data_IF_324113669972
#
_entry.id   IF_324113669972
#
_cell.length_a   1.000
_cell.length_b   1.000
_cell.length_c   1.000
_cell.angle_alpha   90.00
_cell.angle_beta   90.00
_cell.angle_gamma   90.00
#
_symmetry.space_group_name_H-M   'P 1'
#
loop_
_entity.id
_entity.type
_entity.pdbx_description
1 polymer ?
#
# COMPACT_ATOMS: atom_id res chain seq x y z
N UNK A 1 -11.30 -32.45 -17.90
CA UNK A 1 -10.57 -31.45 -16.71
C UNK A 1 -11.19 -29.74 -16.73
N UNK A 2 -12.19 -29.41 -17.12
CA UNK A 2 -12.60 -27.90 -16.33
C UNK A 2 -13.64 -28.32 -15.63
N UNK A 3 -13.76 -29.56 -14.52
CA UNK A 3 -14.34 -29.56 -13.57
C UNK A 3 -13.68 -29.69 -12.28
N UNK A 4 -12.16 -30.17 -12.80
CA UNK A 4 -11.23 -30.37 -11.60
C UNK A 4 -10.61 -28.97 -11.02
N UNK A 5 -10.61 -28.18 -12.42
CA UNK A 5 -9.91 -26.80 -11.94
C UNK A 5 -10.92 -25.93 -10.97
N UNK A 6 -12.55 -26.01 -11.55
CA UNK A 6 -13.22 -25.37 -10.96
C UNK A 6 -13.48 -25.69 -9.51
N UNK A 7 -13.64 -27.14 -9.28
CA UNK A 7 -13.61 -27.77 -7.41
C UNK A 7 -12.10 -26.61 -7.06
N UNK A 8 -11.26 -27.00 -7.70
CA UNK A 8 -10.20 -26.15 -6.70
C UNK A 8 -9.95 -24.84 -6.59
N UNK A 9 -10.62 -23.93 -7.45
CA UNK A 9 -10.77 -22.61 -7.45
C UNK A 9 -11.83 -22.54 -6.44
N UNK A 10 -12.92 -23.14 -6.28
CA UNK A 10 -14.31 -22.65 -5.51
C UNK A 10 -13.45 -23.46 -3.53
N UNK A 11 -12.78 -24.40 -4.05
CA UNK A 11 -12.38 -24.48 -2.41
C UNK A 11 -11.16 -23.78 -1.72
N UNK A 12 -10.34 -23.51 -2.52
CA UNK A 12 -9.40 -22.34 -2.56
C UNK A 12 -10.31 -20.93 -2.12
N UNK A 13 -10.81 -20.96 -3.13
CA UNK A 13 -12.02 -19.03 -2.69
C UNK A 13 -12.71 -19.85 -0.93
N UNK A 14 -13.27 -20.87 -0.78
CA UNK A 14 -13.71 -20.94 0.60
C UNK A 14 -13.06 -20.75 1.30
N UNK A 15 -11.96 -21.54 1.70
CA UNK A 15 -10.47 -21.61 2.15
C UNK A 15 -10.44 -20.32 2.89
N UNK A 16 -9.95 -19.46 1.74
CA UNK A 16 -9.36 -17.92 2.25
C UNK A 16 -10.57 -17.32 2.92
N UNK A 17 -11.81 -17.23 2.53
CA UNK A 17 -12.73 -16.46 3.17
C UNK A 17 -13.27 -17.52 4.84
N UNK A 18 -11.94 -18.17 5.28
CA UNK A 18 -11.82 -18.59 6.73
C UNK A 18 -11.07 -17.52 7.66
N UNK A 19 -11.81 -16.72 8.58
CA UNK A 19 -11.32 -15.29 8.88
C UNK A 19 -10.02 -15.47 9.74
N UNK A 20 -9.48 -17.07 10.38
CA UNK A 20 -7.91 -17.21 10.78
C UNK A 20 -6.93 -17.32 9.44
N UNK A 21 -7.31 -17.82 8.51
CA UNK A 21 -6.58 -18.28 7.29
C UNK A 21 -5.50 -17.03 6.97
N UNK A 22 -5.96 -15.53 7.21
CA UNK A 22 -4.47 -14.75 6.56
C UNK A 22 -3.36 -14.42 7.78
N UNK A 23 -4.44 -14.90 8.54
CA UNK A 23 -3.27 -14.88 10.55
C UNK A 23 -2.27 -15.73 10.01
N UNK A 24 -3.24 -17.33 9.39
CA UNK A 24 -2.11 -18.46 9.61
C UNK A 24 -0.72 -17.87 8.39
N UNK A 25 -1.32 -18.14 7.70
CA UNK A 25 -0.61 -17.85 6.17
C UNK A 25 0.28 -16.53 6.37
N UNK A 26 -0.08 -15.79 7.37
CA UNK A 26 1.11 -14.65 7.36
C UNK A 26 2.35 -15.23 8.47
N UNK A 27 2.12 -15.54 9.65
CA UNK A 27 2.41 -16.80 10.88
C UNK A 27 3.59 -17.37 9.93
N UNK A 28 2.89 -18.19 9.11
CA UNK A 28 3.77 -19.39 8.30
C UNK A 28 4.73 -18.54 7.47
N UNK A 29 5.01 -17.04 6.77
CA UNK A 29 5.70 -16.57 6.16
C UNK A 29 6.63 -16.29 6.86
N UNK A 30 6.05 -15.63 8.38
CA UNK A 30 7.42 -15.25 8.75
C UNK A 30 8.25 -16.19 9.39
N UNK A 31 7.42 -17.39 9.80
CA UNK A 31 8.21 -18.62 10.18
C UNK A 31 9.38 -19.02 9.10
N UNK A 32 8.80 -19.15 7.44
CA UNK A 32 9.32 -19.28 6.33
C UNK A 32 11.01 -18.04 6.12
N UNK A 33 10.54 -16.65 6.71
CA UNK A 33 11.43 -16.01 6.53
C UNK A 33 12.67 -15.89 7.57
N UNK A 34 12.31 -16.17 8.65
CA UNK A 34 13.36 -16.10 10.22
C UNK A 34 13.78 -17.60 9.59
N UNK A 35 13.44 -18.71 9.16
CA UNK A 35 14.28 -19.83 9.01
C UNK A 35 15.10 -20.07 8.09
N UNK A 36 14.26 -19.74 6.78
CA UNK A 36 15.19 -20.23 5.46
C UNK A 36 15.89 -18.82 4.70
N UNK A 37 15.35 -17.74 4.99
CA UNK A 37 15.72 -16.34 3.97
C UNK A 37 17.16 -15.77 4.89
N UNK A 38 17.70 -16.17 6.29
CA UNK A 38 18.64 -15.56 7.25
C UNK A 38 19.44 -15.62 6.34
N UNK A 39 20.14 -17.31 5.81
CA UNK A 39 21.23 -17.72 5.15
C UNK A 39 21.76 -18.08 3.60
N UNK A 40 20.33 -17.38 3.23
CA UNK A 40 20.02 -17.66 1.11
C UNK A 40 21.65 -17.36 0.63
N UNK A 41 21.79 -17.74 -0.36
CA UNK A 41 22.97 -17.46 -1.55
C UNK A 41 22.71 -16.29 -2.39
N UNK A 42 23.23 -16.10 -3.19
CA UNK A 42 22.78 -15.25 -4.29
C UNK A 42 22.13 -15.59 -5.51
N UNK A 43 21.89 -16.82 -5.58
CA UNK A 43 21.44 -17.87 -6.39
C UNK A 43 19.62 -17.50 -5.42
N UNK A 44 19.37 -18.40 -4.82
CA UNK A 44 18.18 -17.91 -3.86
C UNK A 44 17.94 -16.65 -3.64
N UNK A 45 18.73 -15.69 -3.53
CA UNK A 45 18.13 -14.44 -3.68
C UNK A 45 17.36 -13.97 -4.79
N UNK A 46 17.82 -14.22 -6.25
CA UNK A 46 17.14 -14.51 -7.63
C UNK A 46 15.48 -15.15 -7.45
N UNK A 47 15.92 -15.90 -6.54
CA UNK A 47 14.52 -17.00 -6.99
C UNK A 47 13.39 -15.99 -5.89
N UNK A 48 13.93 -15.48 -4.40
CA UNK A 48 13.01 -15.28 -3.81
C UNK A 48 12.51 -14.03 -4.17
N UNK A 49 13.27 -12.82 -4.93
CA UNK A 49 13.10 -11.55 -5.75
C UNK A 49 11.84 -11.83 -7.13
N UNK A 50 12.25 -12.97 -7.65
CA UNK A 50 11.23 -13.40 -8.59
C UNK A 50 10.20 -13.36 -8.14
N UNK A 51 10.16 -14.98 -7.66
CA UNK A 51 8.70 -15.71 -6.44
C UNK A 51 7.77 -14.66 -6.49
N UNK A 52 8.63 -13.62 -5.39
CA UNK A 52 7.71 -12.53 -4.12
C UNK A 52 7.07 -11.65 -5.45
N UNK A 53 7.45 -11.63 -6.66
CA UNK A 53 7.20 -10.23 -7.03
C UNK A 53 6.06 -10.55 -8.59
N UNK A 54 6.29 -12.38 -9.07
CA UNK A 54 5.58 -12.47 -9.71
C UNK A 54 4.74 -13.38 -9.45
N UNK A 55 4.95 -14.61 -8.78
CA UNK A 55 4.07 -15.33 -8.33
C UNK A 55 3.47 -15.24 -7.53
N UNK A 56 3.44 -14.44 -6.19
CA UNK A 56 2.56 -13.90 -4.58
C UNK A 56 1.88 -13.11 -5.17
N UNK A 57 2.46 -11.81 -5.81
CA UNK A 57 1.16 -10.98 -6.11
C UNK A 57 0.66 -11.53 -6.91
N UNK A 58 1.26 -11.88 -8.57
CA UNK A 58 0.50 -12.50 -9.38
C UNK A 58 -1.07 -13.17 -9.02
N UNK A 59 -1.12 -14.10 -7.90
CA UNK A 59 -1.84 -15.08 -7.82
C UNK A 59 -3.13 -14.45 -6.95
N UNK A 60 -2.54 -13.52 -6.39
CA UNK A 60 -3.63 -12.66 -4.55
C UNK A 60 -4.26 -12.09 -5.89
N UNK A 61 -4.26 -11.17 -7.15
CA UNK A 61 -4.87 -10.44 -7.80
C UNK A 61 -5.72 -11.15 -8.53
N UNK A 62 -5.73 -12.20 -9.25
CA UNK A 62 -6.34 -13.48 -10.08
C UNK A 62 -7.69 -14.05 -9.32
N UNK A 63 -6.99 -13.92 -7.86
CA UNK A 63 -8.28 -14.77 -7.34
C UNK A 63 -9.79 -14.45 -7.05
N UNK A 64 -11.13 -15.02 -7.66
CA UNK A 64 -11.99 -14.86 -7.26
C UNK A 64 -12.47 -14.37 -5.52
N UNK A 65 -13.59 -13.16 -5.97
CA UNK A 65 -14.47 -12.92 -4.64
C UNK A 65 -13.71 -11.75 -4.31
N UNK A 66 -13.44 -10.72 -4.75
CA UNK A 66 -12.81 -9.61 -4.26
C UNK A 66 -13.96 -8.80 -4.49
N UNK A 67 -14.18 -7.60 -3.85
CA UNK A 67 -14.96 -6.58 -3.72
C UNK A 67 -15.19 -5.93 -4.97
N UNK A 68 -14.07 -5.38 -5.29
CA UNK A 68 -14.27 -4.73 -6.46
C UNK A 68 -14.52 -5.46 -7.64
N UNK A 69 -14.48 -7.03 -8.25
CA UNK A 69 -14.83 -7.83 -9.11
C UNK A 69 -16.18 -8.04 -8.85
N UNK A 70 -17.04 -8.04 -7.54
CA UNK A 70 -18.59 -8.04 -7.24
C UNK A 70 -19.01 -6.50 -8.04
N UNK A 71 -17.94 -5.21 -7.48
CA UNK A 71 -18.54 -3.96 -8.23
C UNK A 71 -18.43 -3.89 -9.20
N UNK A 72 -17.50 -4.23 -9.84
CA UNK A 72 -17.43 -4.14 -11.72
C UNK A 72 -18.34 -4.85 -12.19
N UNK A 73 -19.03 -5.86 -11.71
CA UNK A 73 -19.96 -7.05 -11.82
C UNK A 73 -21.14 -5.95 -11.82
N UNK A 74 -21.52 -5.47 -10.81
CA UNK A 74 -22.73 -4.70 -10.49
C UNK A 74 -22.85 -3.13 -11.55
N UNK A 75 -21.64 -2.41 -11.28
CA UNK A 75 -21.76 -1.70 -12.42
C UNK A 75 -22.28 -1.98 -14.02
N UNK A 76 -21.75 -3.27 -14.44
CA UNK A 76 -21.92 -3.95 -15.33
C UNK A 76 -23.46 -3.95 -15.71
N UNK A 77 -23.96 -4.71 -14.76
CA UNK A 77 -25.75 -5.35 -14.73
C UNK A 77 -26.48 -3.60 -14.57
N UNK A 78 -26.00 -3.10 -13.90
CA UNK A 78 -26.48 -1.57 -14.18
C UNK A 78 -26.48 -1.10 -15.29
N UNK A 79 -25.75 -0.95 -15.71
CA UNK A 79 -25.47 -0.26 -17.59
C UNK A 79 -26.26 -1.10 -18.17
N UNK A 80 -26.70 -2.62 -18.29
CA UNK A 80 -27.06 -3.08 -19.14
C UNK A 80 -28.94 -2.86 -18.62
N UNK A 81 -29.18 -2.98 -17.48
CA UNK A 81 -30.56 -2.77 -17.53
C UNK A 81 -30.82 -1.07 -17.33
N UNK A 82 -30.07 0.13 -17.36
CA UNK A 82 -30.25 1.06 -17.84
C UNK A 82 -30.60 1.02 -19.71
N UNK A 83 -29.48 0.54 -20.08
CA UNK A 83 -29.66 0.29 -21.83
C UNK A 83 -30.98 0.02 -21.99
N UNK A 84 -31.61 -0.84 -21.30
CA UNK A 84 -32.70 -1.69 -21.65
C UNK A 84 -34.45 -0.93 -21.24
N UNK A 85 -33.80 -0.49 -20.11
CA UNK A 85 -35.07 0.53 -19.58
C UNK A 85 -35.25 2.16 -20.09
N UNK A 86 -34.39 2.58 -21.02
CA UNK A 86 -34.10 4.46 -21.36
C UNK A 86 -34.43 5.03 -20.23
N UNK A 87 -33.97 4.88 -18.82
CA UNK A 87 -34.49 5.86 -18.02
C UNK A 87 -32.82 6.64 -17.19
N UNK A 88 -32.96 7.91 -17.41
CA UNK A 88 -32.20 8.38 -17.31
C UNK A 88 -32.49 8.81 -15.39
N UNK A 89 -31.96 8.13 -14.65
CA UNK A 89 -31.18 8.30 -13.35
C UNK A 89 -29.56 8.54 -13.22
N UNK A 90 -29.39 9.34 -13.05
CA UNK A 90 -28.15 10.16 -12.46
C UNK A 90 -27.61 9.04 -11.58
N UNK A 91 -26.20 8.47 -11.60
CA UNK A 91 -25.70 7.92 -11.12
C UNK A 91 -25.24 8.13 -9.67
N UNK A 92 -25.84 7.80 -8.86
CA UNK A 92 -25.60 8.60 -7.16
C UNK A 92 -24.79 7.75 -6.71
N UNK A 93 -24.11 6.46 -6.92
CA UNK A 93 -23.41 5.96 -6.20
C UNK A 93 -22.08 6.25 -7.89
N UNK A 94 -21.26 7.40 -7.12
CA UNK A 94 -19.84 7.54 -7.15
C UNK A 94 -19.39 6.17 -7.17
N UNK A 95 -18.33 5.43 -8.32
CA UNK A 95 -18.20 4.37 -8.51
C UNK A 95 -16.58 4.41 -6.99
N UNK A 96 -16.29 5.35 -6.38
CA UNK A 96 -14.68 5.49 -5.70
C UNK A 96 -15.31 5.60 -4.08
N UNK A 97 -16.79 4.64 -3.49
CA UNK A 97 -16.43 4.15 -2.37
C UNK A 97 -17.95 3.10 -2.21
N UNK A 98 -17.31 2.41 -1.72
CA UNK A 98 -17.99 1.22 -0.89
C UNK A 98 -18.77 1.63 0.23
N UNK A 99 -18.14 2.41 0.66
CA UNK A 99 -18.42 3.23 2.14
C UNK A 99 -19.62 4.28 1.93
N UNK A 100 -19.93 4.47 0.81
CA UNK A 100 -20.73 5.47 0.36
C UNK A 100 -19.97 7.25 0.59
N UNK A 101 -18.69 7.47 0.25
CA UNK A 101 -18.45 8.24 0.80
C UNK A 101 -18.06 9.02 1.74
N UNK A 102 -18.18 7.93 2.91
CA UNK A 102 -18.02 8.55 4.64
C UNK A 102 -16.73 8.98 4.61
N UNK A 103 -15.94 8.02 4.17
CA UNK A 103 -14.37 8.57 4.65
C UNK A 103 -13.72 9.77 4.22
N UNK A 104 -13.40 10.69 5.26
CA UNK A 104 -12.97 11.98 4.76
C UNK A 104 -11.61 11.83 3.90
N UNK A 105 -10.94 10.78 3.53
CA UNK A 105 -9.48 10.79 3.42
C UNK A 105 -9.74 10.15 2.05
N UNK A 106 -10.70 9.58 1.31
CA UNK A 106 -10.65 8.94 -0.04
C UNK A 106 -10.12 10.27 -1.46
N UNK A 107 -8.76 9.36 -1.75
CA UNK A 107 -7.87 10.32 -2.89
C UNK A 107 -9.23 10.29 -4.33
N UNK A 108 -8.55 11.43 -5.17
CA UNK A 108 -9.24 11.47 -6.36
C UNK A 108 -8.49 10.07 -7.27
N UNK A 109 -9.22 9.50 -8.77
CA UNK A 109 -8.95 8.28 -8.67
C UNK A 109 -7.78 8.56 -9.55
N UNK A 110 -7.73 9.17 -9.97
CA UNK A 110 -5.86 9.52 -10.59
C UNK A 110 -4.87 9.03 -9.53
N UNK A 111 -4.80 9.18 -8.22
CA UNK A 111 -3.86 8.94 -7.44
C UNK A 111 -3.31 7.28 -7.68
N UNK A 112 -4.38 6.65 -7.73
CA UNK A 112 -3.61 5.00 -8.32
C UNK A 112 -3.17 5.05 -9.79
N UNK A 113 -3.06 5.72 -10.23
CA UNK A 113 -1.66 5.45 -11.65
C UNK A 113 -0.87 5.56 -11.19
N UNK A 114 -0.29 5.92 -9.42
CA UNK A 114 1.17 5.50 -9.09
C UNK A 114 1.57 4.00 -8.73
N UNK A 115 0.47 2.86 -8.57
CA UNK A 115 0.92 1.38 -9.44
C UNK A 115 1.47 1.49 -10.49
N UNK A 116 1.37 1.87 -11.83
CA UNK A 116 1.97 2.01 -12.82
C UNK A 116 3.78 2.03 -12.91
N UNK A 117 3.67 3.77 -12.33
CA UNK A 117 5.33 3.56 -11.95
C UNK A 117 6.15 2.86 -10.73
N UNK A 118 5.49 1.77 -9.84
CA UNK A 118 5.60 1.56 -8.25
C UNK A 118 5.94 0.06 -9.34
N UNK A 119 5.25 -0.75 -10.32
CA UNK A 119 5.38 -1.89 -10.94
C UNK A 119 5.97 -2.16 -11.76
N UNK A 120 6.46 -0.72 -12.49
CA UNK A 120 7.41 -0.84 -13.58
C UNK A 120 8.72 -0.65 -12.92
N UNK A 121 9.30 0.07 -11.85
CA UNK A 121 10.43 0.11 -11.20
C UNK A 121 10.67 -0.75 -10.51
N UNK A 122 10.19 -1.88 -9.73
CA UNK A 122 10.09 -2.82 -9.30
C UNK A 122 10.65 -4.16 -10.06
N UNK A 123 9.80 -3.99 -11.39
CA UNK A 123 10.06 -5.29 -12.68
C UNK A 123 11.03 -5.18 -12.86
N UNK A 124 12.03 -3.65 -13.17
CA UNK A 124 13.69 -3.85 -13.84
C UNK A 124 14.29 -3.87 -12.25
N UNK A 125 13.96 -3.43 -10.85
CA UNK A 125 14.53 -4.25 -10.20
C UNK A 125 15.18 -5.39 -10.05
N UNK A 126 13.79 -6.19 -10.17
CA UNK A 126 13.97 -7.40 -10.17
C UNK A 126 14.46 -8.20 -11.11
N UNK A 127 14.49 -7.68 -12.34
CA UNK A 127 14.81 -7.84 -13.73
C UNK A 127 16.59 -7.75 -13.37
N UNK A 128 17.12 -6.22 -12.70
CA UNK A 128 18.23 -6.08 -12.56
C UNK A 128 19.03 -7.12 -11.65
N UNK A 129 18.46 -8.11 -10.60
CA UNK A 129 18.93 -8.62 -9.28
C UNK A 129 19.05 -10.27 -10.15
N UNK A 130 17.86 -10.65 -10.96
CA UNK A 130 17.74 -11.86 -11.99
C UNK A 130 19.15 -11.95 -12.47
N UNK A 131 19.20 -10.74 -13.63
CA UNK A 131 20.43 -11.11 -14.94
C UNK A 131 21.73 -10.85 -14.19
N UNK A 132 21.98 -9.94 -13.22
CA UNK A 132 23.56 -10.03 -12.52
C UNK A 132 24.35 -11.12 -11.81
N UNK A 133 25.53 -11.49 -12.61
CA UNK A 133 26.72 -12.04 -11.91
C UNK A 133 26.35 -12.91 -10.38
N UNK A 134 26.56 -14.11 -10.49
CA UNK A 134 26.64 -14.52 -8.69
C UNK A 134 27.68 -13.13 -7.80
N UNK A 135 28.97 -12.94 -8.44
CA UNK A 135 29.56 -12.13 -7.90
C UNK A 135 29.74 -10.83 -7.76
N UNK A 136 28.57 -10.02 -8.27
CA UNK A 136 27.86 -8.58 -8.31
C UNK A 136 28.11 -8.33 -6.82
N UNK A 137 28.45 -7.17 -6.58
CA UNK A 137 28.42 -6.32 -5.28
C UNK A 137 26.86 -6.02 -5.38
N UNK A 138 26.08 -5.63 -6.19
CA UNK A 138 24.80 -6.05 -6.24
C UNK A 138 24.10 -6.84 -5.37
N UNK A 139 24.18 -8.56 -5.30
CA UNK A 139 23.80 -8.82 -4.76
C UNK A 139 24.06 -9.21 -3.46
N UNK A 140 25.23 -8.83 -2.94
CA UNK A 140 26.14 -8.95 -1.74
C UNK A 140 24.99 -7.78 -1.19
N UNK A 141 24.68 -6.60 -1.70
CA UNK A 141 24.11 -5.46 -0.93
C UNK A 141 22.63 -6.13 -0.74
N UNK A 142 21.81 -6.50 -1.80
CA UNK A 142 20.48 -6.67 -1.23
C UNK A 142 20.10 -8.47 -0.98
N UNK A 143 21.39 -9.14 -0.57
CA UNK A 143 20.79 -10.06 0.05
C UNK A 143 20.25 -10.12 1.25
N UNK A 144 20.82 -9.46 2.21
CA UNK A 144 19.70 -9.13 4.03
C UNK A 144 18.23 -8.65 3.81
N UNK A 145 18.32 -7.61 2.59
CA UNK A 145 16.74 -7.52 2.36
C UNK A 145 16.09 -8.45 1.65
N UNK A 146 16.44 -9.86 1.43
CA UNK A 146 15.27 -10.86 1.26
C UNK A 146 14.18 -11.22 1.51
N UNK A 147 14.54 -11.15 3.19
CA UNK A 147 13.57 -11.64 4.39
C UNK A 147 12.28 -10.87 4.11
N UNK A 148 12.63 -9.22 4.15
CA UNK A 148 12.20 -8.27 4.35
C UNK A 148 10.84 -8.33 3.14
N UNK A 149 11.59 -8.47 1.64
CA UNK A 149 11.10 -8.40 0.20
C UNK A 149 9.58 -9.64 0.46
N UNK A 150 10.42 -10.70 0.83
CA UNK A 150 9.51 -11.47 0.92
C UNK A 150 8.17 -11.65 1.76
N UNK A 151 8.53 -10.71 2.93
CA UNK A 151 7.58 -10.73 3.94
C UNK A 151 6.64 -9.52 3.56
N UNK A 152 7.01 -7.97 2.89
CA UNK A 152 6.15 -7.26 2.09
C UNK A 152 5.52 -7.73 0.80
N UNK A 153 5.79 -8.77 0.09
CA UNK A 153 4.85 -9.30 -0.98
C UNK A 153 3.94 -10.09 -0.30
N UNK A 154 4.29 -10.56 0.18
CA UNK A 154 3.09 -11.65 0.98
C UNK A 154 2.09 -10.45 1.63
N UNK A 155 2.82 -9.43 2.34
CA UNK A 155 1.28 -8.68 2.80
C UNK A 155 0.72 -8.11 2.32
N UNK A 156 1.39 -7.62 0.82
CA UNK A 156 0.92 -6.92 0.08
C UNK A 156 0.00 -8.05 -0.86
N UNK A 157 0.22 -9.10 -0.51
CA UNK A 157 -0.09 -10.21 -1.16
C UNK A 157 -1.89 -10.53 -0.40
N UNK A 158 -1.84 -10.75 0.92
CA UNK A 158 -2.91 -10.78 1.71
C UNK A 158 -3.84 -9.86 1.68
N UNK A 159 -2.97 -8.30 1.46
CA UNK A 159 -4.10 -6.86 1.33
C UNK A 159 -4.92 -7.24 0.19
N UNK A 160 -4.80 -8.06 -0.69
CA UNK A 160 -5.23 -8.02 -1.92
C UNK A 160 -6.54 -8.54 -1.54
N UNK A 161 -6.12 -9.60 -0.51
CA UNK A 161 -7.13 -10.93 -0.13
C UNK A 161 -8.19 -10.45 0.78
N UNK A 162 -7.61 -9.36 1.51
CA UNK A 162 -8.60 -8.44 2.73
C UNK A 162 -9.72 -8.06 2.10
N UNK A 163 -9.92 -7.32 0.70
CA UNK A 163 -10.86 -7.32 0.15
C UNK A 163 -11.85 -7.91 -0.46
N UNK A 164 -11.94 -8.87 0.38
CA UNK A 164 -12.97 -9.81 0.65
C UNK A 164 -14.63 -9.47 1.31
N UNK A 165 -16.05 -9.67 1.09
CA UNK A 165 -16.83 -8.80 1.86
C UNK A 165 -17.03 -9.71 3.23
N UNK A 166 -16.60 -10.86 3.30
CA UNK A 166 -16.10 -11.32 4.50
C UNK A 166 -15.39 -10.79 5.71
N UNK A 167 -14.09 -9.89 5.21
CA UNK A 167 -13.24 -9.25 6.27
C UNK A 167 -13.41 -8.01 5.96
N UNK A 168 -13.92 -7.19 4.95
CA UNK A 168 -14.23 -5.68 5.37
C UNK A 168 -15.86 -5.49 5.60
N UNK A 169 -16.69 -6.40 5.64
CA UNK A 169 -17.96 -5.70 6.03
C UNK A 169 -18.10 -7.22 7.33
N UNK A 170 -16.92 -7.89 7.96
CA UNK A 170 -17.10 -7.96 9.55
C UNK A 170 -17.34 -7.33 10.53
N UNK A 171 -17.86 -7.86 12.02
CA UNK A 171 -18.39 -7.20 12.64
C UNK A 171 -17.33 -7.28 13.56
N UNK A 172 -15.86 -8.27 13.03
CA UNK A 172 -15.03 -8.48 13.83
C UNK A 172 -14.13 -7.89 13.73
N UNK A 173 -13.72 -6.63 14.73
CA UNK A 173 -12.42 -5.70 14.58
C UNK A 173 -11.22 -6.09 13.91
N UNK A 174 -10.63 -7.42 14.23
CA UNK A 174 -9.74 -7.57 13.72
C UNK A 174 -9.57 -7.87 12.24
N UNK A 175 -11.05 -8.69 11.90
CA UNK A 175 -11.15 -8.89 10.25
C UNK A 175 -11.07 -7.78 9.58
N UNK A 176 -11.76 -6.47 10.33
CA UNK A 176 -12.04 -5.69 9.54
C UNK A 176 -10.98 -4.80 9.32
N UNK A 177 -10.27 -4.84 10.01
CA UNK A 177 -8.77 -4.07 10.06
C UNK A 177 -7.96 -4.83 9.19
N UNK A 178 -8.14 -5.71 8.55
CA UNK A 178 -6.94 -6.54 7.83
C UNK A 178 -5.88 -5.87 6.85
N UNK A 179 -7.19 -5.22 6.23
CA UNK A 179 -6.29 -4.54 4.80
C UNK A 179 -5.59 -3.36 5.72
N UNK A 180 -5.71 -2.33 5.92
CA UNK A 180 -4.83 -1.40 6.81
C UNK A 180 -3.64 -2.28 7.64
N UNK A 181 -4.01 -3.39 8.33
CA UNK A 181 -2.74 -3.52 8.84
C UNK A 181 -2.06 -4.55 7.95
N UNK A 182 -2.25 -5.04 6.64
CA UNK A 182 -1.38 -6.11 5.90
C UNK A 182 -0.79 -4.59 4.88
N UNK A 183 -1.28 -3.58 4.75
CA UNK A 183 -0.37 -2.68 4.35
C UNK A 183 0.51 -1.63 4.91
N UNK A 184 0.18 -1.53 6.84
CA UNK A 184 1.06 -1.17 7.44
C UNK A 184 2.40 -2.08 6.86
N UNK A 185 2.24 -3.84 7.58
CA UNK A 185 3.08 -4.62 7.50
C UNK A 185 3.98 -4.36 5.87
N UNK A 186 3.25 -4.53 4.96
CA UNK A 186 4.21 -3.94 3.33
C UNK A 186 5.10 -3.05 4.03
N UNK A 187 4.30 -1.57 4.12
CA UNK A 187 5.15 -0.41 4.12
C UNK A 187 6.51 -0.55 5.01
N UNK A 188 6.11 -1.13 6.52
CA UNK A 188 7.04 -1.32 7.28
C UNK A 188 8.28 -2.59 7.12
N UNK A 189 8.14 -3.60 6.31
CA UNK A 189 9.19 -4.48 5.50
C UNK A 189 9.68 -3.37 4.24
N UNK A 190 9.08 -3.05 3.30
CA UNK A 190 9.70 -2.03 2.47
C UNK A 190 10.26 -0.91 3.33
N UNK A 191 10.30 -0.05 4.15
CA UNK A 191 10.78 0.96 5.04
C UNK A 191 11.95 0.46 5.86
N UNK A 192 12.28 -0.72 6.15
CA UNK A 192 13.57 -1.34 6.58
C UNK A 192 14.51 -2.15 5.65
N UNK A 193 14.02 -2.63 4.12
CA UNK A 193 14.68 -2.35 2.82
C UNK A 193 14.99 -1.04 2.90
N UNK A 194 14.82 -0.36 2.36
CA UNK A 194 15.07 1.19 2.29
C UNK A 194 16.24 1.74 3.21
N UNK A 195 15.33 1.84 4.32
CA UNK A 195 16.29 2.37 5.61
C UNK A 195 17.87 1.91 5.08
N UNK A 196 18.10 0.21 5.03
CA UNK A 196 19.12 -0.71 5.15
C UNK A 196 19.89 0.00 3.60
N UNK A 197 19.09 0.04 2.35
CA UNK A 197 19.62 0.58 1.57
C UNK A 197 20.12 2.00 1.38
N UNK A 198 19.36 2.62 2.47
CA UNK A 198 20.26 3.85 2.00
C UNK A 198 21.39 4.26 2.44
N UNK A 199 21.58 3.53 3.60
CA UNK A 199 22.87 3.02 4.79
C UNK A 199 24.11 3.01 4.21
N UNK A 200 24.15 2.04 2.63
CA UNK A 200 24.81 1.74 2.24
C UNK A 200 25.27 2.46 0.41
N UNK A 201 24.51 3.77 0.84
CA UNK A 201 24.54 4.69 -0.44
C UNK A 201 24.68 3.82 -1.91
N UNK A 202 23.50 3.34 -2.21
CA UNK A 202 22.91 2.63 -3.03
C UNK A 202 22.73 3.31 -4.65
N UNK A 203 23.18 3.29 -5.55
CA UNK A 203 22.92 4.52 -6.77
C UNK A 203 21.02 4.17 -6.64
N UNK A 204 20.47 5.73 -6.82
CA UNK A 204 19.14 5.99 -6.69
C UNK A 204 18.20 5.07 -7.10
N UNK A 205 18.58 4.94 -8.21
CA UNK A 205 17.59 3.72 -9.13
C UNK A 205 17.55 2.34 -8.65
N UNK A 206 18.11 1.94 -7.79
CA UNK A 206 17.95 0.79 -7.59
C UNK A 206 17.29 0.32 -5.29
N UNK A 207 17.37 1.32 -5.26
CA UNK A 207 15.92 1.80 -4.32
C UNK A 207 14.93 2.96 -4.42
N UNK A 208 14.08 3.48 -5.48
CA UNK A 208 13.55 4.22 -6.19
C UNK A 208 12.50 3.02 -5.90
N UNK A 209 12.33 1.68 -6.48
CA UNK A 209 10.82 1.12 -6.14
C UNK A 209 10.60 1.36 -5.02
N UNK A 210 11.15 0.40 -4.03
CA UNK A 210 11.47 0.14 -2.70
C UNK A 210 10.60 1.22 -2.03
N UNK A 211 11.33 2.91 -2.16
CA UNK A 211 10.65 4.05 -2.04
C UNK A 211 9.19 4.69 -2.32
N UNK A 212 8.83 4.43 -3.48
CA UNK A 212 7.92 4.52 -3.58
C UNK A 212 6.78 3.57 -3.19
N UNK A 213 7.10 2.50 -3.43
CA UNK A 213 5.91 1.47 -3.12
C UNK A 213 5.73 1.49 -1.32
N UNK A 214 6.84 1.70 -0.51
CA UNK A 214 6.98 2.16 0.56
C UNK A 214 6.13 3.12 1.29
N UNK A 215 5.94 4.10 0.78
CA UNK A 215 5.55 5.48 0.69
C UNK A 215 4.04 5.26 0.45
N UNK A 216 3.62 4.87 -0.73
CA UNK A 216 2.68 4.51 -0.99
C UNK A 216 1.60 3.70 -0.05
N UNK A 217 2.01 2.40 0.00
CA UNK A 217 1.59 1.52 1.00
C UNK A 217 1.41 2.12 2.48
N UNK A 218 2.32 3.01 2.64
CA UNK A 218 2.04 4.02 4.52
C UNK A 218 0.86 4.67 3.81
N UNK A 219 0.90 5.46 3.22
CA UNK A 219 -0.64 6.74 2.93
C UNK A 219 -1.56 5.41 2.74
N UNK A 220 -1.64 4.23 2.18
CA UNK A 220 -2.61 3.56 1.36
C UNK A 220 -2.84 3.11 2.90
N UNK A 221 -2.07 2.48 3.96
CA UNK A 221 -2.92 2.21 5.23
C UNK A 221 -3.73 3.24 6.11
N UNK A 222 -3.52 4.32 6.23
CA UNK A 222 -4.44 5.22 6.71
C UNK A 222 -5.72 5.85 6.13
N UNK A 223 -5.66 5.88 4.71
CA UNK A 223 -6.67 5.56 3.99
C UNK A 223 -7.99 4.31 4.52
N UNK A 224 -7.04 3.06 4.34
CA UNK A 224 -7.90 2.15 4.56
C UNK A 224 -8.33 1.95 6.20
N UNK A 225 -7.72 2.53 7.35
CA UNK A 225 -8.33 2.60 8.69
C UNK A 225 -9.31 3.49 8.78
N UNK A 226 -9.69 4.52 7.80
CA UNK A 226 -10.60 5.35 7.91
C UNK A 226 -11.74 4.77 6.92
N UNK A 227 -11.38 3.82 5.65
CA UNK A 227 -12.21 2.72 5.54
C UNK A 227 -13.11 2.01 6.18
N UNK A 228 -12.15 1.36 7.07
CA UNK A 228 -12.80 -0.15 8.05
C UNK A 228 -13.48 0.80 9.32
N UNK A 229 -13.00 2.13 9.68
CA UNK A 229 -13.79 2.68 10.34
C UNK A 229 -15.55 2.80 10.11
N UNK A 230 -15.61 3.00 8.50
CA UNK A 230 -16.77 3.90 8.00
C UNK A 230 -17.55 2.74 7.68
N UNK A 231 -16.84 1.51 7.53
CA UNK A 231 -17.82 -0.09 7.12
C UNK A 231 -18.03 -0.42 8.34
N UNK A 232 -17.41 -0.21 9.86
CA UNK A 232 -18.35 -0.19 11.57
C UNK A 232 -19.10 0.38 11.57
N UNK A 233 -19.94 1.30 10.84
CA UNK A 233 -20.98 1.94 11.30
C UNK A 233 -20.65 3.09 12.22
N UNK A 234 -19.44 3.55 12.52
CA UNK A 234 -18.45 4.98 13.35
C UNK A 234 -19.42 6.27 12.56
N UNK A 235 -19.51 7.16 13.96
CA UNK A 235 -19.92 8.49 13.29
C UNK A 235 -18.99 9.11 12.68
N UNK A 236 -19.68 10.04 12.00
CA UNK A 236 -19.34 11.00 11.28
C UNK A 236 -18.31 11.95 12.25
N UNK A 237 -18.68 12.16 13.35
CA UNK A 237 -17.78 13.06 14.07
C UNK A 237 -16.21 12.35 14.15
N UNK A 238 -16.86 10.53 14.42
CA UNK A 238 -15.21 10.13 14.36
C UNK A 238 -14.46 9.90 13.14
N UNK A 239 -15.28 9.51 12.32
CA UNK A 239 -14.56 10.01 11.17
C UNK A 239 -14.05 11.15 10.63
N UNK A 240 -14.64 12.27 11.43
CA UNK A 240 -13.75 13.62 10.90
C UNK A 240 -12.70 13.82 11.68
N UNK A 241 -12.56 13.44 13.17
CA UNK A 241 -11.49 13.58 13.94
C UNK A 241 -10.21 12.62 13.04
N UNK A 242 -10.17 11.04 12.71
CA UNK A 242 -9.62 10.11 12.26
C UNK A 242 -9.10 11.15 10.60
N UNK A 243 -9.99 11.88 10.42
CA UNK A 243 -9.89 11.99 8.83
C UNK A 243 -8.90 13.21 9.24
N UNK A 244 -8.86 14.01 10.03
CA UNK A 244 -8.13 14.74 10.03
C UNK A 244 -6.55 14.56 10.71
N UNK A 245 -6.89 13.85 11.69
CA UNK A 245 -5.56 12.71 12.06
C UNK A 245 -4.43 12.07 11.35
N UNK A 246 -4.99 11.35 10.33
CA UNK A 246 -4.60 10.71 9.22
C UNK A 246 -3.57 11.55 8.41
N UNK A 247 -4.13 13.16 8.26
CA UNK A 247 -3.09 14.24 7.39
C UNK A 247 -1.58 14.33 8.59
N UNK A 248 -1.87 14.54 9.54
CA UNK A 248 -1.26 14.64 10.33
C UNK A 248 0.22 13.51 10.40
N UNK A 249 -0.51 12.13 10.90
CA UNK A 249 -0.04 11.02 11.04
C UNK A 249 0.77 10.50 9.15
N UNK A 250 0.34 11.14 8.35
CA UNK A 250 1.28 11.06 6.98
C UNK A 250 1.95 12.12 7.12
N UNK A 251 2.07 13.61 7.37
CA UNK A 251 3.16 14.53 7.58
C UNK A 251 4.16 14.34 8.59
N UNK A 252 3.86 13.99 9.71
CA UNK A 252 4.89 13.02 10.80
C UNK A 252 5.50 12.14 10.07
N UNK A 253 5.41 10.86 9.56
CA UNK A 253 5.50 10.06 9.30
C UNK A 253 6.66 10.32 7.82
N UNK A 254 6.55 11.11 7.25
CA UNK A 254 7.20 11.65 6.01
C UNK A 254 8.54 12.70 6.59
N UNK A 255 7.87 13.15 7.40
CA UNK A 255 9.38 14.05 8.36
C UNK A 255 10.01 13.11 8.96
N UNK A 256 9.61 11.94 9.72
CA UNK A 256 10.19 11.01 10.47
C UNK A 256 11.13 10.25 9.79
N UNK A 257 10.60 10.08 8.63
CA UNK A 257 11.86 8.95 7.75
C UNK A 257 12.73 10.00 6.87
N UNK A 258 12.61 11.01 6.21
CA UNK A 258 13.20 12.15 5.98
C UNK A 258 14.34 12.77 7.12
N UNK A 259 14.45 12.88 8.12
CA UNK A 259 15.14 13.12 9.19
C UNK A 259 15.86 12.01 9.43
N UNK A 260 15.38 10.40 9.67
CA UNK A 260 16.00 9.70 9.88
C UNK A 260 16.77 9.22 8.42
N UNK A 261 16.90 9.99 7.65
CA UNK A 261 18.29 10.15 6.61
C UNK A 261 17.61 9.24 5.48
N UNK A 262 16.02 9.02 5.48
CA UNK A 262 15.68 8.37 4.21
C UNK A 262 15.56 8.77 2.90
N UNK A 263 16.05 9.68 2.84
CA UNK A 263 15.64 10.92 1.60
C UNK A 263 14.63 11.60 1.83
N UNK A 264 14.51 12.56 0.40
CA UNK A 264 13.45 12.82 0.01
C UNK A 264 11.81 12.09 -0.65
N UNK A 265 12.23 11.02 -1.07
CA UNK A 265 11.29 10.11 -2.34
C UNK A 265 10.18 9.40 -1.44
N UNK A 266 10.26 9.13 -0.23
CA UNK A 266 8.99 9.34 1.13
C UNK A 266 8.04 9.75 0.89
N UNK A 267 8.36 10.99 1.54
CA UNK A 267 7.81 12.56 1.47
C UNK A 267 7.07 12.95 -0.47
N UNK A 268 7.78 12.91 -0.87
CA UNK A 268 7.11 13.38 -2.59
C UNK A 268 6.06 12.32 -2.76
N UNK A 269 6.11 11.30 -2.23
CA UNK A 269 4.91 9.86 -2.72
C UNK A 269 3.52 10.37 -1.44
N UNK A 270 4.36 10.96 -0.34
CA UNK A 270 2.90 11.87 0.83
C UNK A 270 2.55 12.82 0.01
N UNK A 271 3.46 13.53 -0.58
CA UNK A 271 2.90 14.47 -1.63
C UNK A 271 1.82 14.67 -2.33
N UNK A 272 1.92 13.63 -3.41
CA UNK A 272 0.94 12.79 -4.15
C UNK A 272 0.15 12.65 -3.53
N UNK A 273 0.02 11.54 -2.65
CA UNK A 273 -1.25 10.90 -1.93
C UNK A 273 -2.08 12.21 -1.11
N UNK A 274 -1.69 13.13 -0.50
CA UNK A 274 -2.10 13.87 0.10
C UNK A 274 -3.11 15.22 -0.95
N UNK A 275 -1.73 15.50 -2.24
CA UNK A 275 -2.80 15.93 -2.81
C UNK A 275 -3.93 15.62 -3.92
N UNK A 276 -3.98 13.98 -3.77
CA UNK A 276 -5.30 13.20 -4.51
C UNK A 276 -6.03 13.45 -3.23
N UNK A 277 -6.11 13.41 -1.99
CA UNK A 277 -6.99 13.29 -1.00
C UNK A 277 -7.75 14.69 -0.92
N UNK A 278 -6.97 16.09 -0.87
CA UNK A 278 -7.64 17.35 -1.23
C UNK A 278 -8.23 17.34 -2.43
N UNK A 279 -7.31 17.48 -3.83
CA UNK A 279 -8.24 17.12 -4.64
C UNK A 279 -9.46 16.13 -5.00
N UNK A 280 -10.04 15.12 -3.90
CA UNK A 280 -10.85 13.84 -4.08
C UNK A 280 -12.09 14.53 -3.47
N UNK A 281 -11.88 15.14 -1.88
CA UNK A 281 -12.39 16.10 -1.17
C UNK A 281 -13.15 17.52 -1.94
N UNK A 282 -12.29 17.89 -2.58
CA UNK A 282 -12.88 19.20 -3.43
C UNK A 282 -13.75 18.74 -4.23
N UNK A 283 -13.70 17.90 -5.22
CA UNK A 283 -14.79 17.05 -6.01
C UNK A 283 -16.09 16.88 -5.39
N UNK A 284 -16.11 15.83 -4.19
CA UNK A 284 -17.19 15.77 -3.26
C UNK A 284 -17.83 16.56 -2.97
N UNK A 285 -17.27 18.25 -2.48
CA UNK A 285 -17.80 18.76 -1.80
C UNK A 285 -18.56 19.77 -2.90
N UNK A 286 -17.78 19.57 -4.33
CA UNK A 286 -18.36 20.48 -5.39
C UNK A 286 -20.22 19.41 -5.30
N UNK A 287 -20.44 18.22 -5.69
CA UNK A 287 -21.21 17.23 -5.92
C UNK A 287 -22.06 16.99 -4.92
N UNK A 288 -21.96 16.88 -3.54
CA UNK A 288 -22.54 17.36 -2.22
C UNK A 288 -22.73 15.70 -2.27
N UNK A 289 -21.36 15.20 -2.39
CA UNK A 289 -21.41 13.97 -2.25
C UNK A 289 -20.56 13.44 -0.87
N UNK A 290 -21.11 12.06 0.21
CA UNK A 290 -20.88 11.59 0.94
C UNK A 290 -20.70 12.52 2.44
N UNK A 291 -19.66 12.64 3.42
CA UNK A 291 -19.18 12.92 4.60
C UNK A 291 -19.41 14.60 4.71
N UNK A 292 -19.96 15.59 4.85
CA UNK A 292 -19.46 16.55 4.66
C UNK A 292 -19.19 17.54 5.93
N UNK A 293 -19.58 16.86 7.10
CA UNK A 293 -19.21 16.80 8.26
C UNK A 293 -17.36 17.31 8.38
N UNK A 294 -16.86 18.39 8.10
CA UNK A 294 -15.84 18.64 8.64
C UNK A 294 -14.44 18.48 7.04
N UNK A 295 -15.59 18.64 5.77
CA UNK A 295 -15.11 18.35 4.54
C UNK A 295 -14.24 19.25 4.24
N UNK A 296 -14.46 20.57 4.21
CA UNK A 296 -13.91 21.93 4.19
C UNK A 296 -13.00 21.76 4.54
N UNK A 297 -12.46 21.31 5.77
CA UNK A 297 -11.89 21.52 6.78
C UNK A 297 -10.18 20.16 6.53
N UNK A 298 -10.69 19.52 5.64
CA UNK A 298 -10.23 18.05 5.25
C UNK A 298 -9.44 18.62 3.93
N UNK A 299 -10.20 19.29 3.01
CA UNK A 299 -9.76 19.65 1.80
C UNK A 299 -8.69 20.53 2.20
N UNK A 300 -8.27 21.93 3.13
CA UNK A 300 -7.53 22.90 3.18
C UNK A 300 -6.46 22.18 3.88
N UNK A 301 -6.68 21.10 5.02
CA UNK A 301 -5.16 20.39 5.54
C UNK A 301 -4.86 19.76 4.97
N UNK A 302 -5.73 18.73 3.60
CA UNK A 302 -4.94 17.58 2.82
C UNK A 302 -3.85 18.69 1.65
N UNK A 303 -4.17 19.63 1.57
CA UNK A 303 -3.46 20.67 0.36
C UNK A 303 -2.27 21.22 1.28
N UNK A 304 -2.63 21.63 2.35
CA UNK A 304 -1.43 22.38 3.35
C UNK A 304 -0.25 21.27 3.74
N UNK A 305 -0.86 19.46 4.12
CA UNK A 305 0.02 18.83 4.31
C UNK A 305 0.75 18.71 3.18
N UNK A 306 0.15 18.38 1.90
CA UNK A 306 0.63 17.90 1.14
C UNK A 306 2.00 19.15 0.77
N UNK A 307 1.76 20.39 0.66
CA UNK A 307 2.72 21.46 0.01
C UNK A 307 4.26 21.43 1.51
N UNK A 308 3.52 21.03 2.89
CA UNK A 308 4.37 20.86 4.05
C UNK A 308 5.21 19.60 3.40
N UNK A 309 4.90 18.48 3.15
CA UNK A 309 5.70 17.23 2.61
C UNK A 309 6.40 17.70 1.46
N UNK A 310 6.14 18.70 0.57
CA UNK A 310 6.87 18.91 -0.51
C UNK A 310 7.96 19.58 -0.43
N UNK A 311 8.19 20.63 0.65
CA UNK A 311 9.36 21.13 1.33
C UNK A 311 9.96 19.95 2.14
N UNK A 312 9.60 19.02 2.64
CA UNK A 312 10.48 17.87 3.46
C UNK A 312 10.95 17.23 1.96
N UNK A 313 9.80 16.86 1.35
CA UNK A 313 10.88 15.83 -0.20
C UNK A 313 12.02 17.19 -0.35
N UNK A 314 11.85 18.08 -0.40
CA UNK A 314 13.01 18.97 -1.28
C UNK A 314 14.21 19.31 -0.57
N UNK A 315 14.02 18.98 1.15
CA UNK A 315 14.93 19.14 2.38
C UNK A 315 15.71 18.18 2.02
N UNK A 316 14.30 16.92 2.46
CA UNK A 316 15.78 15.40 2.30
C UNK A 316 16.08 15.01 1.71
N UNK A 317 16.29 15.01 -0.20
CA UNK A 317 16.45 15.43 -1.11
C UNK A 317 17.86 16.31 -1.37
N UNK A 318 17.90 17.12 -0.48
CA UNK A 318 19.23 18.24 -0.51
C UNK A 318 20.27 17.78 0.64
N UNK A 319 19.54 17.17 1.53
CA UNK A 319 20.79 16.47 2.00
C UNK A 319 21.53 14.93 2.40
N UNK A 320 20.56 14.17 1.02
CA UNK A 320 21.11 13.50 0.23
C UNK A 320 22.10 13.34 -0.34
N UNK A 321 22.08 14.65 -1.16
CA UNK A 321 22.82 14.67 -2.52
C UNK A 321 23.99 16.12 -1.92
N UNK A 322 24.18 16.44 -0.49
CA UNK A 322 25.32 17.15 -0.28
C UNK A 322 26.47 16.48 0.44
N UNK A 323 26.71 15.40 0.23
CA UNK A 323 27.92 14.95 0.16
C UNK A 323 28.51 14.51 1.82
N UNK A 324 27.34 14.70 2.99
CA UNK A 324 27.29 14.52 3.97
C UNK A 324 27.14 12.73 3.99
N UNK A 325 27.92 12.31 4.12
CA UNK A 325 28.43 10.82 4.09
C UNK A 325 27.60 10.34 5.35
N UNK A 326 26.48 9.57 5.38
CA UNK A 326 26.07 9.00 6.29
C UNK A 326 26.79 8.12 7.02
N UNK A 327 28.23 7.91 6.69
CA UNK A 327 29.42 6.82 7.59
C UNK A 327 29.84 7.50 8.33
N UNK A 328 29.84 8.54 8.95
CA UNK A 328 30.43 8.99 10.24
C UNK A 328 30.03 9.63 11.63
N UNK A 329 28.19 9.40 11.62
CA UNK A 329 27.23 9.80 12.25
C UNK A 329 26.09 8.92 12.66
N UNK A 330 26.30 7.53 12.51
CA UNK A 330 24.71 6.44 13.16
C UNK A 330 25.66 5.66 13.98
N UNK A 331 26.56 5.57 14.29
CA UNK A 331 27.68 4.55 15.83
C UNK A 331 25.83 4.39 16.30
N UNK A 332 25.57 5.15 17.13
CA UNK A 332 24.90 5.30 18.60
C UNK A 332 23.22 5.50 18.41
N UNK A 333 22.72 5.56 17.55
CA UNK A 333 21.01 5.69 17.73
C UNK A 333 20.50 4.86 17.67
N UNK A 334 20.40 3.35 17.06
CA UNK A 334 19.60 2.88 16.00
C UNK A 334 19.47 1.28 16.37
N UNK A 335 19.52 0.73 17.96
CA UNK A 335 19.49 -0.26 18.28
C UNK A 335 17.59 -0.83 18.95
N UNK A 336 16.93 0.05 18.22
CA UNK A 336 15.47 -0.24 18.36
C UNK A 336 15.06 -0.70 17.16
N UNK A 337 13.97 -1.78 16.83
CA UNK A 337 13.90 -2.39 16.13
C UNK A 337 14.56 -3.77 15.36
#
# INVERSE_FOLDING_TARGET
MTSSATTLATTIATTINKPYVLASVFASGVKISSEFLGDITASQLKIVYFISFFLINGISVSLPGRLDGELAKEIQDEKKNKQKNKQKTKLTASPISITGGRTLVAPAPWAFAIWGPIYITEFLLVLLITISPPTSPLLKTFLPTAPYWFLASLSQSLWCLSFRSTYVKSSNPFYNLSSPIYLTLTSLFLLKIHAMLTKLAVPWYTHLPITLHAGWTLCASIVNVNGSLAYSGFSNKVLRVVGHGSVIAAVSAAWTVARMGGGGGIAGVVTWALTAVGGGMKERIKNGEGNMEGAKTQEIISYAGAVATAGIAVWGGGKQNSGGGWGNKVGEGMQLF
#
